data_IF_162788815732
#
_entry.id   IF_162788815732
#
_cell.length_a   1.000
_cell.length_b   1.000
_cell.length_c   1.000
_cell.angle_alpha   90.00
_cell.angle_beta   90.00
_cell.angle_gamma   90.00
#
_symmetry.space_group_name_H-M   'P 1'
#
loop_
_entity.id
_entity.type
_entity.pdbx_description
1 polymer ?
#
# COMPACT_ATOMS: atom_id res chain seq x y z
N UNK A 1 6.86 -50.42 -0.79
CA UNK A 1 5.69 -49.84 -0.19
C UNK A 1 5.57 -48.01 0.85
N UNK A 2 6.27 -48.46 1.46
CA UNK A 2 6.61 -47.72 2.66
C UNK A 2 6.83 -45.61 1.74
N UNK A 3 7.77 -45.86 0.63
CA UNK A 3 8.54 -45.06 0.20
C UNK A 3 7.35 -44.07 -1.19
N UNK A 4 6.18 -44.39 -1.43
CA UNK A 4 5.52 -43.87 -2.38
C UNK A 4 4.56 -43.15 -1.29
N UNK A 5 4.13 -43.37 -0.07
CA UNK A 5 3.46 -42.24 0.64
C UNK A 5 3.76 -41.69 1.59
N UNK A 6 5.57 -41.79 1.97
CA UNK A 6 6.50 -40.89 1.92
C UNK A 6 6.56 -39.30 1.28
N UNK A 7 6.74 -39.47 0.06
CA UNK A 7 7.07 -39.10 -1.00
C UNK A 7 5.28 -38.00 -1.77
N UNK A 8 4.08 -38.64 -1.26
CA UNK A 8 3.19 -37.92 -1.25
C UNK A 8 3.06 -36.48 -0.50
N UNK A 9 3.39 -37.06 0.69
CA UNK A 9 2.79 -35.78 1.55
C UNK A 9 4.17 -34.85 1.42
N UNK A 10 5.53 -35.04 0.58
CA UNK A 10 6.52 -34.31 0.72
C UNK A 10 6.64 -33.08 0.21
N UNK A 11 6.80 -31.92 1.04
CA UNK A 11 6.54 -30.62 1.17
C UNK A 11 8.06 -30.09 0.03
N UNK A 12 7.42 -30.16 -1.33
CA UNK A 12 8.16 -29.29 -2.48
C UNK A 12 8.51 -27.91 -2.65
N UNK A 13 9.54 -27.52 -2.73
CA UNK A 13 9.97 -25.93 -2.78
C UNK A 13 8.84 -25.28 -3.86
N UNK A 14 8.95 -23.90 -3.99
CA UNK A 14 7.59 -23.25 -5.01
C UNK A 14 8.28 -22.14 -5.02
N UNK A 15 9.33 -21.93 -6.19
CA UNK A 15 9.96 -20.83 -6.18
C UNK A 15 8.79 -19.49 -7.49
N UNK A 16 7.71 -20.01 -7.69
CA UNK A 16 6.69 -19.58 -8.81
C UNK A 16 6.04 -18.72 -7.75
N UNK A 17 4.97 -18.87 -6.76
CA UNK A 17 4.34 -18.11 -5.72
C UNK A 17 4.76 -17.22 -5.51
N UNK A 18 6.06 -17.21 -4.95
CA UNK A 18 6.62 -16.09 -3.89
C UNK A 18 7.32 -14.62 -5.17
N UNK A 19 7.31 -15.42 -6.50
CA UNK A 19 7.93 -14.68 -7.45
C UNK A 19 6.14 -13.49 -8.10
N UNK A 20 5.43 -14.36 -8.30
CA UNK A 20 4.29 -13.91 -8.72
C UNK A 20 3.54 -12.40 -7.58
N UNK A 21 3.69 -13.26 -6.03
CA UNK A 21 3.66 -12.05 -5.06
C UNK A 21 4.56 -10.98 -5.01
N UNK A 22 5.46 -11.13 -5.59
CA UNK A 22 6.83 -10.15 -5.99
C UNK A 22 5.89 -9.49 -6.68
N UNK A 23 5.62 -9.73 -8.30
CA UNK A 23 4.97 -8.92 -9.09
C UNK A 23 3.90 -7.88 -8.53
N UNK A 24 2.79 -8.62 -8.07
CA UNK A 24 1.81 -8.09 -7.68
C UNK A 24 2.03 -6.97 -6.46
N UNK A 25 2.87 -7.13 -5.49
CA UNK A 25 3.89 -6.06 -4.46
C UNK A 25 4.06 -4.66 -5.35
N UNK A 26 4.86 -5.05 -5.98
CA UNK A 26 5.68 -3.99 -6.97
C UNK A 26 4.18 -3.39 -8.01
N UNK A 27 3.11 -3.66 -8.77
CA UNK A 27 2.71 -2.89 -9.16
C UNK A 27 1.44 -2.60 -8.08
N UNK A 28 1.01 -3.06 -7.41
CA UNK A 28 0.24 -2.32 -5.78
C UNK A 28 0.69 -1.33 -5.26
N UNK A 29 2.25 -1.49 -5.26
CA UNK A 29 2.93 -0.54 -4.85
C UNK A 29 3.14 1.19 -5.51
N UNK A 30 3.10 0.93 -6.30
CA UNK A 30 3.17 1.53 -7.83
C UNK A 30 2.00 2.57 -7.49
N UNK A 31 0.55 2.32 -7.46
CA UNK A 31 -0.70 2.59 -7.55
C UNK A 31 -0.49 3.22 -6.02
N UNK A 32 -0.06 3.11 -4.85
CA UNK A 32 -0.23 3.48 -3.56
C UNK A 32 1.24 4.79 -4.16
N UNK A 33 1.88 4.78 -4.79
CA UNK A 33 3.26 5.59 -4.66
C UNK A 33 2.12 7.21 -5.68
N UNK A 34 1.24 7.03 -6.54
CA UNK A 34 0.31 7.91 -7.20
C UNK A 34 -0.69 8.35 -6.22
N UNK A 35 -1.31 7.60 -5.03
CA UNK A 35 -2.16 8.47 -4.40
C UNK A 35 -0.99 9.15 -3.07
N UNK A 36 0.26 8.85 -2.65
CA UNK A 36 1.11 9.50 -1.83
C UNK A 36 1.72 10.64 -2.53
N UNK A 37 1.96 10.78 -4.11
CA UNK A 37 2.39 11.90 -4.47
C UNK A 37 1.26 12.84 -4.38
N UNK A 38 0.11 12.65 -4.84
CA UNK A 38 -1.30 13.51 -5.28
C UNK A 38 -1.48 14.12 -3.72
N UNK A 39 -1.63 13.65 -2.87
CA UNK A 39 -1.41 13.90 -1.33
C UNK A 39 -0.19 14.79 -1.10
N UNK A 40 0.89 14.23 -1.45
CA UNK A 40 2.07 15.27 -0.65
C UNK A 40 2.23 16.81 -1.38
N UNK A 41 1.39 16.53 -3.39
CA UNK A 41 1.48 17.87 -3.68
C UNK A 41 0.42 19.04 -3.34
N UNK A 42 -0.46 18.48 -2.42
CA UNK A 42 -1.52 19.10 -1.63
C UNK A 42 -1.17 19.34 -0.51
N UNK A 43 0.15 18.66 0.28
CA UNK A 43 0.42 18.76 1.67
C UNK A 43 0.59 19.76 1.61
N UNK A 44 0.50 21.28 2.46
CA UNK A 44 1.20 22.37 3.11
C UNK A 44 0.43 23.27 1.49
N UNK A 45 -0.03 23.02 0.92
CA UNK A 45 -0.57 24.20 0.52
C UNK A 45 -1.89 25.11 0.82
N UNK A 46 -1.99 26.51 0.68
CA UNK A 46 -3.04 27.19 1.70
C UNK A 46 -4.08 27.11 0.68
N UNK A 47 -4.21 27.07 -0.65
CA UNK A 47 -5.16 27.04 -1.22
C UNK A 47 -4.99 25.71 -2.67
N UNK A 48 -6.40 25.37 -2.70
CA UNK A 48 -6.63 24.44 -4.39
C UNK A 48 -6.64 25.52 -5.60
N UNK A 49 -6.88 24.92 -6.43
CA UNK A 49 -6.81 25.60 -7.58
C UNK A 49 -8.10 26.22 -7.89
N UNK A 50 -8.70 26.81 -8.80
CA UNK A 50 -10.32 27.08 -8.98
C UNK A 50 -10.51 26.03 -10.21
N UNK A 51 -9.61 25.75 -11.19
CA UNK A 51 -9.42 24.70 -12.33
C UNK A 51 -9.83 22.86 -11.62
N UNK A 52 -8.84 22.74 -10.14
CA UNK A 52 -8.78 21.74 -9.97
C UNK A 52 -10.43 21.42 -9.18
N UNK A 53 -10.79 22.88 -8.49
CA UNK A 53 -12.27 22.12 -7.84
C UNK A 53 -13.24 22.33 -8.99
N UNK A 54 -13.59 23.03 -10.09
CA UNK A 54 -14.35 22.71 -11.15
C UNK A 54 -14.24 21.43 -11.47
N UNK A 55 -12.98 20.41 -11.50
CA UNK A 55 -13.34 19.39 -11.93
C UNK A 55 -13.65 18.56 -11.00
N UNK A 56 -13.49 18.46 -9.96
CA UNK A 56 -13.94 17.28 -8.42
C UNK A 56 -15.19 17.89 -8.17
N UNK A 57 -15.81 19.07 -8.29
CA UNK A 57 -16.88 19.57 -7.56
C UNK A 57 -17.72 19.52 -9.30
N UNK A 58 -17.26 19.52 -10.39
CA UNK A 58 -18.43 19.14 -11.08
C UNK A 58 -19.62 18.21 -11.36
N UNK A 59 -19.16 16.97 -11.03
CA UNK A 59 -19.58 16.03 -11.23
C UNK A 59 -20.52 15.37 -9.67
N UNK A 60 -19.98 15.91 -8.22
CA UNK A 60 -21.03 15.53 -7.47
C UNK A 60 -22.25 16.84 -7.63
N UNK A 61 -21.77 18.39 -7.96
CA UNK A 61 -22.92 19.56 -8.30
C UNK A 61 -23.51 18.92 -9.60
N UNK A 62 -23.92 18.66 -10.13
CA UNK A 62 -24.31 17.61 -11.20
C UNK A 62 -24.91 16.86 -10.84
N UNK A 63 -25.18 16.41 -9.33
CA UNK A 63 -25.68 15.42 -8.67
C UNK A 63 -26.79 16.21 -7.57
N UNK A 64 -26.27 17.16 -7.54
CA UNK A 64 -27.60 18.14 -6.93
C UNK A 64 -26.72 18.36 -5.27
N UNK A 65 -25.77 18.52 -4.80
CA UNK A 65 -24.90 17.98 -3.65
C UNK A 65 -24.65 19.82 -3.17
N UNK A 66 -24.91 20.56 -4.59
CA UNK A 66 -24.21 22.15 -4.84
C UNK A 66 -23.21 22.81 -3.26
N UNK A 67 -22.15 22.13 -3.67
CA UNK A 67 -20.81 22.63 -3.05
C UNK A 67 -20.03 23.91 -3.17
N UNK A 68 -20.20 24.45 -3.22
CA UNK A 68 -19.35 25.88 -3.32
C UNK A 68 -17.47 25.59 -3.13
N UNK A 69 -17.23 26.42 -3.71
CA UNK A 69 -15.83 26.61 -3.40
C UNK A 69 -15.18 26.63 -2.48
N UNK A 70 -15.80 27.40 -1.76
CA UNK A 70 -15.44 28.43 -0.24
C UNK A 70 -15.94 26.92 0.78
N UNK A 71 -16.71 26.10 0.07
CA UNK A 71 -17.02 24.89 1.38
C UNK A 71 -15.91 24.02 1.22
N UNK A 72 -15.25 23.75 -0.41
CA UNK A 72 -14.62 22.62 -0.33
C UNK A 72 -12.82 23.21 -0.41
N UNK A 73 -12.64 24.74 0.03
CA UNK A 73 -11.50 25.63 -0.03
C UNK A 73 -11.52 25.20 2.14
N UNK A 74 -12.66 25.51 2.65
CA UNK A 74 -12.27 25.08 4.20
C UNK A 74 -12.32 23.57 4.31
N UNK A 75 -12.87 23.21 4.11
CA UNK A 75 -12.42 21.54 3.88
C UNK A 75 -10.88 20.90 3.82
N UNK A 76 -10.31 21.56 2.42
CA UNK A 76 -8.80 21.34 2.35
C UNK A 76 -7.65 22.16 3.20
N UNK A 77 -8.20 23.29 3.80
CA UNK A 77 -7.21 23.85 4.69
C UNK A 77 -7.89 23.10 6.32
N UNK A 78 -8.53 22.37 6.57
CA UNK A 78 -8.70 21.63 7.66
C UNK A 78 -8.07 20.60 7.56
N UNK A 79 -8.10 19.72 6.66
CA UNK A 79 -7.18 18.42 6.64
C UNK A 79 -5.52 18.93 6.09
N UNK A 80 -5.41 20.28 5.90
CA UNK A 80 -4.18 20.36 6.06
C UNK A 80 -3.83 21.16 7.65
N UNK A 81 -4.81 21.67 7.89
CA UNK A 81 -3.90 22.10 9.41
C UNK A 81 -4.27 21.02 10.75
N UNK A 82 -4.57 19.85 10.13
CA UNK A 82 -4.53 18.59 11.12
C UNK A 82 -3.92 17.77 10.05
N UNK A 83 -2.51 18.23 9.48
CA UNK A 83 -1.82 17.00 8.60
C UNK A 83 -2.22 15.96 7.69
N UNK A 84 -3.36 16.02 7.52
CA UNK A 84 -3.93 14.45 6.79
C UNK A 84 -3.19 14.34 5.56
N UNK A 85 -3.22 15.63 4.72
CA UNK A 85 -2.33 14.93 3.53
C UNK A 85 -1.03 14.46 3.90
N UNK A 86 -0.07 15.19 4.57
CA UNK A 86 1.25 15.09 5.10
C UNK A 86 1.35 13.64 5.87
N UNK A 87 0.52 13.20 6.42
CA UNK A 87 0.57 12.06 7.48
C UNK A 87 -0.09 10.49 6.38
N UNK A 88 -0.74 10.88 6.05
CA UNK A 88 -1.36 9.78 4.58
C UNK A 88 -0.14 10.01 3.42
N UNK A 89 0.06 10.48 3.23
CA UNK A 89 1.13 10.88 1.78
C UNK A 89 2.77 10.40 2.15
N UNK A 90 2.82 10.48 3.21
CA UNK A 90 4.46 9.92 3.73
C UNK A 90 4.25 8.30 4.59
N UNK A 91 2.88 8.10 4.79
CA UNK A 91 3.23 6.87 5.04
C UNK A 91 2.39 6.05 4.00
N UNK A 92 2.23 6.37 2.82
CA UNK A 92 1.47 5.49 1.79
C UNK A 92 3.21 5.52 1.02
N UNK A 93 3.49 7.00 0.75
CA UNK A 93 4.93 6.79 0.29
C UNK A 93 6.02 6.03 0.66
N UNK A 94 6.34 5.62 1.73
CA UNK A 94 7.22 4.99 2.16
C UNK A 94 6.82 3.63 2.32
N UNK A 95 5.44 3.07 2.57
CA UNK A 95 4.82 1.57 1.86
C UNK A 95 5.12 1.21 0.60
N UNK A 96 4.92 2.48 -0.28
CA UNK A 96 5.15 2.40 -1.99
C UNK A 96 6.72 2.14 -2.10
N UNK A 97 7.46 2.62 -1.74
CA UNK A 97 9.05 2.79 -1.38
C UNK A 97 9.34 1.12 -1.19
N UNK A 98 8.74 0.79 -0.24
CA UNK A 98 9.37 -0.24 0.62
C UNK A 98 8.31 -1.71 -0.26
N UNK A 99 7.77 -1.26 -0.14
CA UNK A 99 6.90 -2.53 -1.14
C UNK A 99 7.59 -3.03 -2.38
N UNK A 100 8.34 -1.76 -3.60
CA UNK A 100 8.58 -1.74 -4.62
C UNK A 100 9.91 -2.44 -4.63
N UNK A 101 10.78 -2.02 -3.48
CA UNK A 101 11.87 -2.45 -2.88
C UNK A 101 12.16 -3.90 -2.52
N UNK A 102 11.00 -4.64 -1.69
CA UNK A 102 10.94 -5.50 -1.23
C UNK A 102 10.68 -6.46 -2.21
N UNK A 103 9.27 -6.06 -3.39
CA UNK A 103 9.25 -7.01 -3.95
C UNK A 103 10.14 -7.31 -4.69
N UNK A 104 10.78 -6.24 -5.46
CA UNK A 104 12.52 -6.49 -6.73
C UNK A 104 12.78 -7.61 -5.42
N UNK A 105 13.23 -7.70 -4.33
CA UNK A 105 14.38 -8.32 -3.55
C UNK A 105 13.40 -9.52 -3.48
N UNK A 106 12.18 -9.57 -3.68
CA UNK A 106 11.64 -10.77 -2.99
C UNK A 106 11.44 -11.74 -4.67
N UNK A 107 11.21 -11.35 -5.11
CA UNK A 107 11.80 -11.61 -7.07
C UNK A 107 12.95 -12.17 -7.20
N UNK A 108 13.89 -12.05 -6.27
CA UNK A 108 14.86 -12.39 -6.26
C UNK A 108 15.32 -13.54 -5.38
N UNK A 109 14.16 -13.97 -4.59
CA UNK A 109 14.32 -14.97 -3.57
C UNK A 109 15.05 -14.85 -2.84
N UNK A 110 15.56 -13.69 -2.43
CA UNK A 110 15.49 -12.84 -0.99
C UNK A 110 14.41 -12.68 0.21
N UNK A 111 14.41 -13.32 1.10
CA UNK A 111 13.35 -13.55 1.97
C UNK A 111 12.84 -12.56 3.10
N UNK A 112 13.75 -11.56 3.24
CA UNK A 112 14.52 -9.84 3.51
C UNK A 112 13.25 -8.95 2.79
N UNK A 113 13.25 -9.26 1.42
CA UNK A 113 12.18 -8.42 0.88
C UNK A 113 10.72 -8.64 1.19
N UNK A 114 10.08 -9.77 1.38
CA UNK A 114 8.86 -10.19 2.00
C UNK A 114 8.88 -9.19 3.35
N UNK A 115 9.45 -9.24 4.52
CA UNK A 115 9.98 -8.76 5.52
C UNK A 115 9.72 -7.26 5.21
N UNK A 116 10.75 -6.72 4.64
CA UNK A 116 10.68 -5.03 3.68
C UNK A 116 9.29 -4.88 3.05
N UNK A 117 8.54 -4.84 2.45
CA UNK A 117 7.15 -4.96 1.93
C UNK A 117 6.29 -5.09 3.06
N UNK A 118 6.20 -5.96 4.12
CA UNK A 118 5.11 -6.38 5.30
C UNK A 118 5.33 -4.85 6.23
N UNK A 119 6.27 -4.66 6.34
CA UNK A 119 6.69 -3.70 7.60
C UNK A 119 6.37 -2.17 6.61
N UNK A 120 6.79 -1.87 5.44
CA UNK A 120 5.95 -0.58 4.62
C UNK A 120 4.81 -0.93 4.40
N UNK A 121 3.94 -2.08 4.42
CA UNK A 121 2.71 -2.18 3.69
C UNK A 121 2.04 -1.99 5.69
N UNK A 122 2.47 -2.12 6.29
CA UNK A 122 2.11 -2.04 7.88
C UNK A 122 2.13 -0.37 7.98
N UNK A 123 3.37 0.38 7.97
CA UNK A 123 3.11 1.38 8.30
C UNK A 123 1.98 2.46 6.96
N UNK A 124 2.04 2.08 6.29
CA UNK A 124 0.39 2.52 5.33
C UNK A 124 -0.38 2.03 5.82
N UNK A 125 -0.48 1.18 5.97
CA UNK A 125 -2.15 0.73 6.38
C UNK A 125 -2.33 1.46 7.81
N UNK A 126 -1.54 1.72 9.27
CA UNK A 126 -1.84 2.63 9.92
C UNK A 126 -1.41 4.10 9.77
N UNK A 127 -0.59 4.73 9.12
CA UNK A 127 -0.89 6.03 8.54
C UNK A 127 -2.11 6.06 7.57
N UNK A 128 -2.37 5.53 6.71
CA UNK A 128 -3.48 5.35 5.85
C UNK A 128 -5.09 5.89 6.94
N UNK A 129 -5.02 4.45 7.49
CA UNK A 129 -6.21 4.99 8.76
C UNK A 129 -6.21 6.16 9.21
N UNK A 130 -5.26 6.48 9.98
CA UNK A 130 -5.06 8.05 10.66
C UNK A 130 -5.33 9.36 9.65
N UNK A 131 -4.71 9.32 8.77
CA UNK A 131 -4.99 9.71 7.77
C UNK A 131 -6.41 10.22 7.29
N UNK A 132 -7.01 9.26 7.26
CA UNK A 132 -8.73 8.94 6.27
C UNK A 132 -9.70 9.72 7.57
N UNK A 133 -9.15 9.14 8.68
CA UNK A 133 -9.71 9.88 9.69
C UNK A 133 -9.69 11.26 9.84
N UNK A 134 -8.88 11.90 9.28
CA UNK A 134 -8.74 13.28 9.51
C UNK A 134 -9.44 13.96 8.05
N UNK A 135 -9.16 13.63 7.08
CA UNK A 135 -10.60 13.33 6.03
C UNK A 135 -11.58 13.40 6.15
N UNK A 136 -11.93 12.16 7.18
CA UNK A 136 -13.34 12.13 7.22
C UNK A 136 -14.05 13.14 8.32
N UNK A 137 -13.38 13.24 8.90
CA UNK A 137 -13.50 14.72 10.10
C UNK A 137 -13.94 16.08 9.35
N UNK A 138 -12.86 16.26 8.40
CA UNK A 138 -13.29 17.22 8.15
C UNK A 138 -14.39 17.23 6.89
N UNK A 139 -14.42 16.79 6.08
CA UNK A 139 -15.56 16.70 5.41
C UNK A 139 -16.49 16.35 5.94
N UNK A 140 -17.02 15.48 7.33
CA UNK A 140 -18.43 15.96 8.01
C UNK A 140 -18.73 17.28 8.75
N UNK A 141 -17.42 18.14 8.54
CA UNK A 141 -17.63 19.88 9.40
C UNK A 141 -17.82 20.55 7.82
N UNK A 142 -17.26 19.79 6.76
CA UNK A 142 -17.56 21.20 5.78
C UNK A 142 -18.21 20.60 4.48
N UNK A 143 -18.42 19.27 3.76
CA UNK A 143 -18.97 19.16 2.79
C UNK A 143 -20.36 18.47 3.22
N UNK A 144 -21.22 18.38 2.29
CA UNK A 144 -22.53 17.52 1.97
C UNK A 144 -22.70 16.76 0.91
N UNK A 145 -23.48 15.26 0.68
CA UNK A 145 -23.95 15.32 0.08
C UNK A 145 -23.34 14.10 -0.66
N UNK A 146 -22.70 13.33 -1.70
CA UNK A 146 -22.28 12.84 -2.00
C UNK A 146 -20.84 12.78 -1.93
N UNK A 147 -19.96 14.71 -2.25
CA UNK A 147 -18.88 14.55 -2.33
C UNK A 147 -17.87 13.88 -0.56
N UNK A 148 -19.16 14.49 0.25
CA UNK A 148 -18.74 13.60 2.01
C UNK A 148 -19.00 12.30 1.83
N UNK A 149 -19.66 11.38 1.54
CA UNK A 149 -19.65 10.14 0.94
C UNK A 149 -18.64 9.60 0.60
N UNK A 150 -18.03 10.42 -0.52
CA UNK A 150 -16.74 10.36 -1.40
C UNK A 150 -15.50 9.62 -0.74
N UNK A 151 -15.23 10.67 0.48
CA UNK A 151 -14.37 11.05 1.59
C UNK A 151 -14.25 9.31 2.42
N UNK A 152 -15.61 8.74 2.90
CA UNK A 152 -15.69 7.72 3.53
C UNK A 152 -15.55 6.16 2.76
N UNK A 153 -15.95 6.41 1.39
CA UNK A 153 -15.76 5.73 0.88
C UNK A 153 -14.36 5.56 0.13
N UNK A 154 -14.04 6.48 0.33
CA UNK A 154 -12.07 6.36 -0.44
C UNK A 154 -11.26 6.00 0.84
N UNK A 155 -11.61 6.17 1.67
CA UNK A 155 -11.12 5.60 3.15
C UNK A 155 -10.83 4.16 3.06
N UNK A 156 -12.19 3.34 2.91
CA UNK A 156 -12.36 2.23 2.89
C UNK A 156 -12.03 1.84 2.13
N UNK A 157 -11.61 2.24 0.50
CA UNK A 157 -10.36 1.16 -0.15
C UNK A 157 -9.31 1.76 -0.04
N UNK A 158 -9.14 2.24 0.39
CA UNK A 158 -7.45 2.92 1.02
C UNK A 158 -7.26 1.53 2.07
N UNK A 159 -7.41 1.60 2.92
CA UNK A 159 -7.60 0.83 3.78
C UNK A 159 -7.99 -0.89 3.35
N UNK A 160 -8.75 -1.39 2.62
CA UNK A 160 -8.44 -2.59 1.88
C UNK A 160 -7.41 -3.19 0.87
N UNK A 161 -7.41 -1.84 0.24
CA UNK A 161 -6.53 -2.10 -0.67
C UNK A 161 -4.70 -2.14 0.27
N UNK A 162 -4.59 -1.52 1.06
CA UNK A 162 -3.24 -1.39 1.96
C UNK A 162 -3.02 -2.97 2.76
N UNK A 163 -4.56 -3.12 3.05
CA UNK A 163 -4.38 -4.26 4.06
C UNK A 163 -4.26 -5.62 3.33
N UNK A 164 -4.71 -5.61 1.69
CA UNK A 164 -4.34 -6.58 0.89
C UNK A 164 -3.28 -6.59 0.86
N UNK A 165 -2.12 -5.45 0.19
CA UNK A 165 -0.61 -5.42 0.05
C UNK A 165 0.38 -5.60 1.24
N UNK A 166 -0.69 -5.86 3.10
CA UNK A 166 0.34 -6.61 4.09
C UNK A 166 0.03 -8.05 3.33
N UNK A 167 -0.96 -8.36 3.43
CA UNK A 167 -1.41 -10.14 3.31
C UNK A 167 -0.79 -10.78 2.18
N UNK A 168 -0.43 -10.38 1.36
CA UNK A 168 0.36 -10.25 0.09
C UNK A 168 1.74 -10.72 0.44
N UNK A 169 1.96 -9.50 1.11
CA UNK A 169 3.88 -8.99 1.61
C UNK A 169 4.01 -10.84 2.74
N UNK A 170 3.01 -11.09 3.24
CA UNK A 170 2.95 -12.03 4.66
C UNK A 170 3.10 -13.30 3.94
N UNK A 171 2.29 -13.69 2.89
CA UNK A 171 1.97 -15.23 2.27
C UNK A 171 3.17 -15.73 2.02
N UNK A 172 4.27 -15.20 1.08
CA UNK A 172 5.60 -16.08 1.13
C UNK A 172 6.19 -16.39 2.65
N UNK A 173 6.02 -15.72 3.49
CA UNK A 173 7.15 -15.67 5.00
C UNK A 173 6.67 -16.88 5.75
N UNK A 174 5.49 -17.16 5.84
CA UNK A 174 4.98 -17.74 6.41
C UNK A 174 4.38 -19.26 5.61
N UNK A 175 4.47 -19.67 4.17
CA UNK A 175 3.85 -20.74 3.11
C UNK A 175 5.19 -21.44 3.62
N UNK A 176 5.53 -22.83 4.09
CA UNK A 176 6.77 -23.43 3.74
C UNK A 176 7.45 -23.59 2.63
N UNK A 177 6.23 -23.77 1.30
CA UNK A 177 7.15 -24.40 0.27
C UNK A 177 7.94 -23.21 -0.33
N UNK A 178 6.95 -21.85 0.08
CA UNK A 178 8.29 -20.54 0.04
C UNK A 178 9.65 -20.39 0.43
N UNK A 179 9.35 -21.12 2.30
CA UNK A 179 10.53 -21.14 2.60
C UNK A 179 11.42 -21.90 2.54
N UNK A 180 11.04 -23.03 1.55
CA UNK A 180 12.22 -24.15 1.02
C UNK A 180 12.60 -23.59 -0.09
N UNK A 181 11.96 -22.42 -0.94
CA UNK A 181 12.65 -21.91 -1.95
C UNK A 181 13.26 -20.81 -1.45
N UNK A 182 13.06 -20.71 -0.37
CA UNK A 182 14.20 -19.73 -0.36
C UNK A 182 15.72 -20.32 0.37
N UNK A 183 15.28 -21.20 1.43
CA UNK A 183 16.59 -21.57 1.59
C UNK A 183 17.52 -22.41 0.21
N UNK A 184 17.06 -23.15 -0.65
CA UNK A 184 17.22 -23.17 -1.72
C UNK A 184 18.29 -22.28 -2.36
N UNK A 185 17.33 -21.62 -2.59
CA UNK A 185 18.19 -20.27 -3.48
C UNK A 185 19.53 -20.28 -2.89
N UNK A 186 19.15 -19.80 -1.44
CA UNK A 186 20.43 -18.97 -0.45
C UNK A 186 21.44 -19.65 -0.11
N UNK A 187 21.56 -21.24 -0.20
CA UNK A 187 22.54 -22.42 0.14
C UNK A 187 23.86 -21.91 -0.35
N UNK A 188 24.38 -21.57 0.37
CA UNK A 188 26.33 -21.18 0.27
C UNK A 188 26.87 -22.74 0.91
N UNK A 189 27.51 -23.19 -0.81
CA UNK A 189 28.41 -24.09 -0.23
C UNK A 189 29.66 -23.40 -0.30
N UNK A 190 30.41 -24.53 1.20
CA UNK A 190 31.96 -24.20 1.58
C UNK A 190 32.86 -25.01 0.83
N UNK A 191 33.30 -24.32 -0.08
CA UNK A 191 34.45 -24.93 -0.96
C UNK A 191 35.70 -24.77 0.11
N UNK A 192 35.95 -25.89 1.28
CA UNK A 192 36.89 -26.06 1.89
C UNK A 192 38.15 -25.96 0.62
N UNK A 193 38.85 -25.46 0.05
CA UNK A 193 40.31 -25.63 -0.45
C UNK A 193 41.20 -26.20 0.61
N UNK A 194 41.46 -27.44 0.66
CA UNK A 194 42.59 -28.09 1.38
C UNK A 194 43.45 -27.50 0.66
N UNK A 195 44.36 -27.05 1.89
CA UNK A 195 45.49 -26.65 1.21
C UNK A 195 46.63 -27.79 1.24
N UNK A 196 47.13 -27.70 0.56
CA UNK A 196 48.40 -28.91 0.29
C UNK A 196 50.03 -28.08 1.06
#
# INVERSE_FOLDING_TARGET
>A
MASDDADMFAIRPDHKGPKTVAILLIVFSIFLGFVAKADLDLAGTEQVSDAYMEQILETPNQQGDNVSFEEYQSYHQEVNNNNGYLIRGVSLAIGSVAGIVGGALLYRMKPFGGKLALVGALISFVGGIVGNMIFYDAAQLHLRGTIQDNAEYFGYACGICTFFVAALALLPLINARARLAFAEVNKVELLQEESE
#
